data_IF_555042637820
#
_entry.id   IF_555042637820
#
_cell.length_a   1.000
_cell.length_b   1.000
_cell.length_c   1.000
_cell.angle_alpha   90.00
_cell.angle_beta   90.00
_cell.angle_gamma   90.00
#
_symmetry.space_group_name_H-M   'P 1'
#
loop_
_entity.id
_entity.type
_entity.pdbx_description
1 polymer ?
#
# COMPACT_ATOMS: atom_id res chain seq x y z
N UNK A 1 -26.33 -12.75 16.00
CA UNK A 1 -27.97 -11.87 15.00
C UNK A 1 -27.69 -11.08 14.00
N UNK A 2 -27.89 -11.30 12.98
CA UNK A 2 -27.15 -9.78 11.88
C UNK A 2 -28.11 -9.09 11.88
N UNK A 3 -28.39 -8.05 12.18
CA UNK A 3 -29.51 -6.66 12.64
C UNK A 3 -30.01 -6.75 10.94
N UNK A 4 -30.83 -5.81 10.81
CA UNK A 4 -31.35 -5.13 9.72
C UNK A 4 -30.67 -4.49 8.95
N UNK A 5 -30.39 -4.75 7.74
CA UNK A 5 -29.19 -3.86 7.06
C UNK A 5 -30.09 -2.57 6.88
N UNK A 6 -29.31 -1.37 6.75
CA UNK A 6 -30.44 0.17 6.60
C UNK A 6 -29.61 0.26 5.48
N UNK A 7 -30.01 1.54 4.95
CA UNK A 7 -29.50 2.50 3.65
C UNK A 7 -28.55 3.40 4.54
N UNK A 8 -27.92 3.72 3.56
CA UNK A 8 -26.99 5.20 4.24
C UNK A 8 -27.59 6.14 5.05
N UNK A 9 -28.65 6.32 4.27
CA UNK A 9 -29.84 7.24 4.65
C UNK A 9 -30.31 7.16 5.98
N UNK A 10 -30.65 6.13 6.48
CA UNK A 10 -31.25 5.76 7.55
C UNK A 10 -30.16 5.46 8.77
N UNK A 11 -28.82 5.11 8.47
CA UNK A 11 -28.14 5.17 9.16
C UNK A 11 -27.79 6.67 9.70
N UNK A 12 -27.40 7.01 8.71
CA UNK A 12 -27.48 8.67 8.90
C UNK A 12 -27.81 9.81 10.02
N UNK A 13 -29.58 9.12 10.08
CA UNK A 13 -30.50 9.72 10.82
C UNK A 13 -29.90 9.27 12.29
N UNK A 14 -29.18 8.08 12.47
CA UNK A 14 -28.76 7.14 13.93
C UNK A 14 -27.88 8.08 14.40
N UNK A 15 -26.40 9.10 13.73
CA UNK A 15 -25.33 9.41 14.45
C UNK A 15 -25.91 11.08 15.21
N UNK A 16 -25.54 10.55 16.19
CA UNK A 16 -25.45 12.11 17.63
C UNK A 16 -23.94 12.58 16.81
N UNK A 17 -24.46 13.39 16.45
CA UNK A 17 -22.95 14.43 16.34
C UNK A 17 -22.89 15.89 17.68
N UNK A 18 -21.63 16.39 17.62
CA UNK A 18 -21.70 17.46 18.57
C UNK A 18 -22.04 18.92 17.62
N UNK A 19 -22.46 20.00 18.17
CA UNK A 19 -22.56 20.88 17.61
C UNK A 19 -21.58 21.92 17.00
N UNK A 20 -21.90 22.08 14.85
CA UNK A 20 -20.87 22.40 14.44
C UNK A 20 -21.04 21.44 13.28
N UNK A 21 -20.74 20.38 13.41
CA UNK A 21 -20.22 18.93 12.76
C UNK A 21 -21.60 18.79 12.06
N UNK A 22 -21.00 18.10 10.90
CA UNK A 22 -22.02 17.30 9.42
C UNK A 22 -21.28 15.89 9.55
N UNK A 23 -22.15 15.08 8.67
CA UNK A 23 -21.98 14.05 8.55
C UNK A 23 -22.52 13.71 7.27
N UNK A 24 -21.44 13.11 5.98
CA UNK A 24 -22.20 12.84 4.56
C UNK A 24 -21.82 11.25 4.18
N UNK A 25 -22.20 11.02 3.32
CA UNK A 25 -21.97 9.68 2.86
C UNK A 25 -20.68 9.95 1.68
N UNK A 26 -19.64 9.96 1.75
CA UNK A 26 -18.20 9.79 0.97
C UNK A 26 -18.11 9.05 0.03
N UNK A 27 -18.24 7.29 0.32
CA UNK A 27 -18.43 6.47 -0.42
C UNK A 27 -18.77 5.22 -0.64
N UNK A 28 -19.50 4.52 -1.37
CA UNK A 28 -20.07 3.32 -1.40
C UNK A 28 -19.62 1.96 -1.78
N UNK A 29 -19.54 1.19 -1.38
CA UNK A 29 -18.88 0.20 -2.15
C UNK A 29 -19.89 -0.39 -3.08
N UNK A 30 -19.38 -1.08 -4.45
CA UNK A 30 -19.60 -1.44 -5.45
C UNK A 30 -18.85 -2.47 -5.87
N UNK A 31 -19.66 -3.73 -7.06
CA UNK A 31 -19.34 -4.83 -6.95
C UNK A 31 -17.93 -4.63 -7.76
N UNK A 32 -17.52 -3.37 -8.22
CA UNK A 32 -15.93 -3.64 -9.07
C UNK A 32 -15.08 -2.58 -8.20
N UNK A 33 -15.41 -2.19 -6.91
CA UNK A 33 -14.70 -1.41 -6.27
C UNK A 33 -14.83 -1.75 -4.49
N UNK A 34 -15.40 -3.08 -4.45
CA UNK A 34 -15.56 -4.10 -2.90
C UNK A 34 -15.63 -2.71 -1.48
N UNK A 35 -15.29 -3.38 -0.63
CA UNK A 35 -15.11 -2.89 0.59
C UNK A 35 -13.30 -1.74 0.21
N UNK A 36 -13.53 -0.31 1.33
CA UNK A 36 -12.61 0.10 1.82
C UNK A 36 -12.13 -0.17 2.87
N UNK A 37 -11.07 -0.45 3.20
CA UNK A 37 -10.52 -0.60 4.21
C UNK A 37 -9.49 0.16 4.81
N UNK A 38 -9.19 0.95 4.33
CA UNK A 38 -7.98 2.42 5.30
C UNK A 38 -8.85 4.18 4.20
N UNK A 39 -8.28 4.79 4.86
CA UNK A 39 -8.41 6.25 3.91
C UNK A 39 -7.02 7.35 4.47
N UNK A 40 -6.24 7.83 3.37
CA UNK A 40 -5.13 8.69 3.66
C UNK A 40 -5.53 9.34 2.92
N UNK A 41 -4.78 10.90 3.49
CA UNK A 41 -4.61 11.83 2.04
C UNK A 41 -3.00 12.21 1.74
N UNK A 42 -2.76 12.23 0.34
CA UNK A 42 -1.85 12.69 0.24
C UNK A 42 -1.55 14.28 0.45
N UNK A 43 -0.09 14.60 -0.11
CA UNK A 43 0.33 16.59 -0.20
C UNK A 43 -0.29 16.86 -1.08
N UNK A 44 -0.98 16.51 -2.32
CA UNK A 44 -2.21 17.26 -3.13
C UNK A 44 -3.57 17.29 -2.67
N UNK A 45 -3.83 17.17 -1.47
CA UNK A 45 -5.24 16.73 -0.85
C UNK A 45 -6.37 15.81 -1.94
N UNK A 46 -5.49 14.76 -2.49
CA UNK A 46 -6.17 13.24 -2.61
C UNK A 46 -6.74 12.43 -1.64
N UNK A 47 -7.65 11.98 -1.40
CA UNK A 47 -7.55 10.83 -0.69
C UNK A 47 -7.60 9.07 -1.54
N UNK A 48 -6.68 8.32 -0.67
CA UNK A 48 -5.98 7.23 -0.70
C UNK A 48 -7.15 6.12 -0.13
N UNK A 49 -7.25 4.83 -0.72
CA UNK A 49 -8.01 3.50 -0.25
C UNK A 49 -7.35 2.38 -0.38
N UNK A 50 -7.57 1.24 -0.28
CA UNK A 50 -7.41 0.00 -0.50
C UNK A 50 -8.91 -0.74 -0.67
N UNK A 51 -8.87 -1.93 -1.32
CA UNK A 51 -10.02 -2.72 -1.86
C UNK A 51 -9.76 -3.88 -1.02
N UNK A 52 -11.12 -4.57 -0.32
CA UNK A 52 -11.20 -6.06 -0.08
C UNK A 52 -12.65 -6.49 -0.91
N UNK A 53 -11.76 -7.18 -1.85
CA UNK A 53 -12.94 -7.89 -2.63
C UNK A 53 -12.97 -9.74 -2.51
N UNK A 54 -11.36 -9.73 -2.28
CA UNK A 54 -10.67 -11.28 -1.71
C UNK A 54 -11.43 -11.67 -0.59
N UNK A 55 -11.50 -12.77 -0.57
CA UNK A 55 -11.60 -13.22 1.07
C UNK A 55 -9.93 -13.37 1.34
N UNK A 56 -9.63 -13.10 3.04
CA UNK A 56 -8.45 -13.45 3.63
C UNK A 56 -8.18 -15.48 3.30
N UNK A 57 -7.20 -15.87 3.08
CA UNK A 57 -7.14 -17.21 2.48
C UNK A 57 -6.01 -17.60 4.19
N UNK A 58 -6.34 -18.05 5.22
CA UNK A 58 -4.81 -18.15 5.99
C UNK A 58 -4.71 -19.10 5.76
N UNK A 59 -2.80 -19.11 5.29
CA UNK A 59 -1.92 -19.65 5.63
C UNK A 59 -1.65 -20.92 6.65
N UNK A 60 -2.21 -20.90 7.55
CA UNK A 60 -1.93 -21.72 8.79
C UNK A 60 -3.29 -23.00 8.17
N UNK A 61 -4.58 -22.53 7.46
CA UNK A 61 -5.16 -23.22 7.53
C UNK A 61 -5.00 -23.78 5.92
N UNK A 62 -4.53 -23.44 4.60
CA UNK A 62 -4.32 -23.59 3.51
C UNK A 62 -3.45 -22.83 2.62
N UNK A 63 -1.95 -23.50 2.99
CA UNK A 63 -0.77 -22.43 2.98
C UNK A 63 -0.64 -22.63 1.58
N UNK A 64 -1.19 -23.51 0.30
CA UNK A 64 -0.97 -23.61 -1.18
C UNK A 64 -2.04 -22.68 -1.44
N UNK A 65 -2.79 -22.05 -1.03
CA UNK A 65 -4.42 -21.39 -1.47
C UNK A 65 -3.80 -19.96 -1.28
N UNK A 66 -3.38 -19.84 0.07
CA UNK A 66 -2.74 -18.20 0.66
C UNK A 66 -1.60 -18.08 -0.62
N UNK A 67 -0.21 -18.97 -0.88
CA UNK A 67 0.30 -18.79 -1.64
C UNK A 67 -0.13 -18.35 -3.46
N UNK A 68 -1.17 -18.77 -3.66
CA UNK A 68 -1.24 -18.58 -5.19
C UNK A 68 -1.98 -17.34 -5.56
N UNK A 69 -3.19 -17.19 -4.08
CA UNK A 69 -3.39 -15.69 -3.98
C UNK A 69 -2.95 -14.76 -4.06
N UNK A 70 -1.83 -14.91 -3.37
CA UNK A 70 -0.88 -13.38 -3.06
C UNK A 70 0.09 -12.95 -4.39
N UNK A 71 0.12 -14.50 -5.25
CA UNK A 71 1.02 -14.36 -6.78
C UNK A 71 0.05 -14.51 -7.67
N UNK A 72 -1.27 -13.97 -7.80
CA UNK A 72 -2.45 -14.21 -8.62
C UNK A 72 -2.44 -12.69 -8.55
N UNK A 73 -2.95 -12.15 -10.27
CA UNK A 73 -3.89 -11.20 -10.46
C UNK A 73 -4.95 -11.13 -9.84
N UNK A 74 -5.17 -10.94 -8.66
CA UNK A 74 -6.40 -10.94 -7.76
C UNK A 74 -7.03 -9.46 -8.03
N UNK A 75 -8.34 -8.61 -7.57
CA UNK A 75 -9.21 -8.34 -8.01
C UNK A 75 -9.38 -7.04 -6.75
N UNK A 76 -8.46 -7.17 -5.89
CA UNK A 76 -8.15 -6.20 -4.90
C UNK A 76 -7.04 -4.93 -5.74
N UNK A 77 -7.32 -3.76 -5.28
CA UNK A 77 -6.77 -2.64 -5.97
C UNK A 77 -6.41 -1.56 -4.78
N UNK A 78 -5.31 -0.32 -5.23
CA UNK A 78 -5.06 0.53 -4.67
C UNK A 78 -5.86 1.80 -5.18
N UNK A 79 -6.95 2.61 -4.78
CA UNK A 79 -7.67 3.23 -5.34
C UNK A 79 -7.21 4.95 -4.94
N UNK A 80 -7.23 5.96 -5.75
CA UNK A 80 -7.93 7.30 -5.40
C UNK A 80 -8.86 8.15 -5.70
N UNK A 81 -9.38 9.55 -4.91
CA UNK A 81 -10.47 9.45 -4.60
C UNK A 81 -9.47 11.53 -5.24
N UNK A 82 -9.32 11.92 -6.33
CA UNK A 82 -8.67 13.04 -6.89
C UNK A 82 -9.43 14.21 -6.44
N UNK A 83 -10.47 14.70 -6.11
CA UNK A 83 -11.75 15.53 -5.61
C UNK A 83 -12.49 15.15 -4.17
N UNK A 84 -11.67 14.87 -3.29
CA UNK A 84 -12.66 13.96 -2.11
C UNK A 84 -13.49 14.82 -1.05
N UNK A 85 -13.28 16.59 -1.40
CA UNK A 85 -13.75 17.77 -0.60
C UNK A 85 -15.26 18.42 -1.82
N UNK A 86 -15.38 17.55 -2.89
CA UNK A 86 -16.55 18.18 -3.47
C UNK A 86 -17.82 17.35 -3.06
N UNK A 87 -18.81 18.15 -3.34
CA UNK A 87 -20.26 17.68 -2.28
C UNK A 87 -20.73 16.34 -2.98
N UNK A 88 -21.48 15.55 -2.73
CA UNK A 88 -21.66 14.05 -2.75
C UNK A 88 -20.81 12.65 -2.64
N UNK A 89 -21.55 11.61 -3.23
CA UNK A 89 -20.83 10.46 -3.23
C UNK A 89 -19.92 10.65 -4.22
N UNK A 90 -18.14 10.06 -3.76
CA UNK A 90 -17.60 9.84 -4.71
C UNK A 90 -17.24 8.92 -5.10
N UNK A 91 -16.89 8.56 -6.62
CA UNK A 91 -16.41 7.53 -7.44
C UNK A 91 -14.72 7.55 -7.11
N UNK A 92 -14.14 6.62 -6.55
CA UNK A 92 -12.18 6.52 -7.20
C UNK A 92 -12.27 5.75 -8.33
N UNK A 93 -10.82 6.75 -8.97
CA UNK A 93 -10.25 5.72 -9.72
C UNK A 93 -9.24 4.58 -9.36
N UNK A 94 -8.91 3.49 -10.49
CA UNK A 94 -7.63 2.85 -9.69
C UNK A 94 -6.59 3.04 -10.48
N UNK A 95 -6.02 3.34 -9.13
CA UNK A 95 -3.92 3.73 -8.83
C UNK A 95 -3.63 2.44 -9.44
N UNK A 96 -3.55 1.48 -8.57
CA UNK A 96 -3.24 0.12 -9.39
C UNK A 96 -3.82 -1.29 -9.13
N UNK A 97 -3.89 -2.65 -9.56
CA UNK A 97 -4.83 -3.68 -9.82
C UNK A 97 -4.22 -4.57 -9.34
N UNK A 98 -4.67 -6.24 -9.18
CA UNK A 98 -3.74 -6.77 -9.32
C UNK A 98 -3.26 -7.33 -7.81
N UNK A 99 -3.91 -6.88 -6.92
CA UNK A 99 -3.69 -7.10 -5.47
C UNK A 99 -4.39 -8.33 -4.77
N UNK A 100 -4.41 -8.75 -3.78
CA UNK A 100 -4.84 -9.61 -2.62
C UNK A 100 -4.66 -8.82 -1.76
N UNK A 101 -5.59 -7.83 -1.09
CA UNK A 101 -6.24 -7.31 0.37
C UNK A 101 -4.93 -6.71 0.97
N UNK A 102 -4.89 -5.65 -0.26
CA UNK A 102 -3.46 -4.85 0.29
C UNK A 102 -3.89 -3.51 1.18
N UNK A 103 -3.61 -3.95 2.71
CA UNK A 103 -3.70 -3.70 3.86
C UNK A 103 -3.55 -2.29 4.07
N UNK A 104 -2.64 -1.67 3.57
CA UNK A 104 -1.76 -0.61 4.10
C UNK A 104 -1.10 0.24 2.86
N UNK A 105 -1.61 1.36 2.42
CA UNK A 105 -1.24 2.38 1.59
C UNK A 105 -0.80 3.82 2.23
N UNK A 106 0.61 3.97 1.72
CA UNK A 106 1.43 5.21 1.99
C UNK A 106 1.25 6.10 1.05
N UNK A 107 0.57 7.11 0.34
CA UNK A 107 1.30 8.52 -1.00
C UNK A 107 2.87 8.70 -0.82
N UNK A 108 3.25 8.38 -1.61
CA UNK A 108 4.86 8.77 -1.58
C UNK A 108 5.30 9.09 -3.04
N UNK A 109 5.68 10.22 -2.82
CA UNK A 109 6.30 10.81 -4.27
C UNK A 109 5.21 10.47 -5.88
N UNK A 110 6.14 9.81 -6.26
CA UNK A 110 5.49 9.94 -7.53
C UNK A 110 4.15 8.49 -7.61
N UNK A 111 4.07 7.94 -6.34
CA UNK A 111 3.10 6.45 -6.18
C UNK A 111 3.03 6.26 -4.90
N UNK A 112 2.33 5.19 -4.46
CA UNK A 112 2.54 5.04 -2.71
C UNK A 112 3.40 3.17 -2.75
N UNK A 113 3.64 3.29 -1.55
CA UNK A 113 4.11 2.43 -0.33
C UNK A 113 2.99 1.48 -0.49
N UNK A 114 2.78 0.33 -0.59
CA UNK A 114 1.73 -0.61 -0.19
C UNK A 114 2.38 -1.89 0.57
N UNK A 115 1.65 -2.65 1.13
CA UNK A 115 1.48 -4.13 2.02
C UNK A 115 0.97 -5.01 0.75
N UNK A 116 1.75 -5.78 0.01
CA UNK A 116 1.05 -6.98 -0.04
C UNK A 116 1.42 -8.36 -0.34
N UNK A 117 0.68 -9.03 0.81
CA UNK A 117 1.03 -10.78 0.72
C UNK A 117 3.22 -10.76 1.69
N UNK A 118 3.68 -11.33 1.24
CA UNK A 118 4.98 -11.52 1.71
C UNK A 118 5.68 -9.94 1.72
N UNK A 119 5.72 -8.95 1.18
CA UNK A 119 6.04 -7.96 0.46
C UNK A 119 5.72 -6.35 0.88
N UNK A 120 6.60 -5.67 1.41
CA UNK A 120 5.95 -3.76 1.40
C UNK A 120 6.94 -3.46 -0.01
N UNK A 121 5.84 -3.14 -0.94
CA UNK A 121 6.17 -2.78 -2.21
C UNK A 121 6.03 -1.10 -2.67
N UNK A 122 6.83 -0.89 -3.58
CA UNK A 122 6.61 1.14 -3.65
C UNK A 122 6.03 0.38 -5.31
N UNK A 123 4.48 1.00 -5.44
CA UNK A 123 4.02 1.21 -6.99
C UNK A 123 4.00 2.52 -7.42
N UNK A 124 4.49 2.88 -8.50
CA UNK A 124 4.96 3.89 -8.75
C UNK A 124 4.18 4.48 -10.09
N UNK A 125 3.68 5.75 -10.76
CA UNK A 125 3.32 6.02 -11.70
C UNK A 125 4.49 6.52 -12.40
N UNK A 126 5.21 6.67 -13.07
CA UNK A 126 6.77 6.88 -13.87
C UNK A 126 6.54 7.45 -15.56
N UNK A 127 5.21 7.83 -16.06
CA UNK A 127 4.74 8.10 -17.20
C UNK A 127 3.60 9.32 -16.90
N UNK A 128 3.19 9.55 -15.41
CA UNK A 128 1.88 10.27 -15.11
C UNK A 128 0.57 9.98 -15.73
N UNK A 129 0.10 9.07 -16.08
CA UNK A 129 -0.87 8.88 -16.34
C UNK A 129 -2.20 8.69 -15.38
N UNK A 130 -1.38 8.55 -14.45
CA UNK A 130 -2.23 8.60 -12.84
C UNK A 130 -2.44 6.57 -12.46
N UNK A 131 -1.82 5.25 -13.20
CA UNK A 131 -1.76 4.31 -12.53
C UNK A 131 -0.36 3.99 -12.07
N UNK A 132 -0.05 2.97 -11.47
CA UNK A 132 0.97 2.48 -11.18
C UNK A 132 1.41 1.42 -12.90
N UNK A 133 2.70 1.76 -12.80
CA UNK A 133 3.60 0.98 -14.02
C UNK A 133 4.74 0.27 -13.84
N UNK A 134 5.08 0.39 -12.65
CA UNK A 134 6.64 0.12 -11.78
C UNK A 134 5.91 -0.32 -10.82
N UNK A 135 6.31 -1.92 -10.19
CA UNK A 135 5.92 -2.24 -8.99
C UNK A 135 7.94 -2.89 -8.20
N UNK A 136 8.36 -2.42 -7.59
CA UNK A 136 9.49 -2.38 -6.79
C UNK A 136 9.47 -2.88 -5.36
N UNK A 137 9.92 -4.16 -5.09
CA UNK A 137 10.16 -4.57 -3.75
C UNK A 137 10.84 -3.92 -2.94
N UNK A 138 10.84 -3.31 -1.71
CA UNK A 138 11.47 -2.52 -0.64
C UNK A 138 11.53 -3.20 0.85
N UNK A 139 10.70 -4.55 0.89
CA UNK A 139 11.04 -4.94 2.06
C UNK A 139 10.16 -6.12 2.06
N UNK A 140 11.05 -7.74 2.12
CA UNK A 140 10.34 -8.56 1.89
C UNK A 140 10.31 -9.66 3.37
N UNK A 141 9.72 -10.65 3.67
CA UNK A 141 9.28 -11.89 4.46
C UNK A 141 8.64 -11.56 5.58
N UNK A 142 7.38 -10.95 5.50
CA UNK A 142 6.58 -10.86 5.98
C UNK A 142 5.67 -12.47 5.79
N UNK A 143 5.21 -13.07 6.80
CA UNK A 143 4.62 -14.05 6.81
C UNK A 143 2.57 -13.86 6.41
N UNK A 144 2.17 -14.54 5.76
CA UNK A 144 0.91 -14.50 5.06
C UNK A 144 -0.32 -15.33 5.69
N UNK A 145 0.33 -16.27 6.86
CA UNK A 145 -0.92 -16.99 8.05
C UNK A 145 -1.65 -16.20 8.32
N UNK A 146 -1.82 -14.77 8.65
CA UNK A 146 -3.26 -14.24 8.92
C UNK A 146 -3.07 -12.54 8.48
N UNK A 147 -4.21 -12.52 7.94
CA UNK A 147 -4.20 -11.09 6.67
C UNK A 147 -4.21 -9.94 7.76
N UNK A 148 -5.38 -10.12 8.98
CA UNK A 148 -5.15 -9.36 10.06
C UNK A 148 -4.15 -8.63 10.52
N UNK A 149 -2.94 -9.60 10.64
CA UNK A 149 -1.88 -9.14 11.00
C UNK A 149 -1.11 -8.10 10.41
N UNK A 150 -1.16 -8.02 8.92
CA UNK A 150 -0.18 -7.57 7.92
C UNK A 150 0.07 -6.37 8.39
N UNK A 151 1.14 -5.60 8.01
CA UNK A 151 1.56 -3.94 7.99
C UNK A 151 0.52 -2.86 7.48
N UNK A 152 -0.56 -2.70 8.46
CA UNK A 152 -1.64 -2.00 8.01
C UNK A 152 -1.29 -0.59 7.94
N UNK A 153 -0.86 0.09 9.06
CA UNK A 153 -0.58 1.39 9.52
C UNK A 153 0.69 2.13 9.37
N UNK A 154 1.22 2.88 8.11
CA UNK A 154 2.13 3.42 7.50
C UNK A 154 1.92 4.70 8.13
N UNK A 155 2.96 5.53 8.65
CA UNK A 155 3.58 6.54 8.73
C UNK A 155 4.84 7.45 8.04
N UNK A 156 4.30 8.74 7.59
CA UNK A 156 6.21 9.26 7.13
C UNK A 156 6.60 9.88 8.99
N UNK A 157 7.83 9.66 8.56
CA UNK A 157 9.15 9.90 9.83
C UNK A 157 9.96 11.25 9.30
N UNK A 158 10.51 11.86 10.01
CA UNK A 158 11.41 12.66 9.62
C UNK A 158 12.50 12.27 8.99
N UNK A 159 13.32 12.93 7.99
CA UNK A 159 14.50 12.23 7.27
C UNK A 159 14.75 10.98 6.27
N UNK A 160 13.06 11.41 5.65
CA UNK A 160 12.72 10.34 4.74
C UNK A 160 12.09 8.84 5.49
N UNK A 161 12.36 8.40 6.54
CA UNK A 161 12.07 7.37 7.23
C UNK A 161 10.54 7.41 7.15
N UNK A 162 10.03 5.84 7.20
CA UNK A 162 8.88 5.45 7.37
C UNK A 162 8.69 4.47 8.29
N UNK A 163 8.01 4.75 9.56
CA UNK A 163 6.92 3.44 10.01
C UNK A 163 5.97 2.55 9.60
N UNK A 164 5.94 1.85 10.22
CA UNK A 164 4.78 0.57 9.88
C UNK A 164 4.69 -0.05 11.16
N UNK A 165 3.33 -0.31 11.30
CA UNK A 165 2.81 -1.07 12.37
C UNK A 165 2.37 -2.32 11.91
N UNK A 166 2.64 -3.34 12.84
CA UNK A 166 2.63 -4.97 12.56
C UNK A 166 2.17 -5.77 13.58
N UNK A 167 1.69 -6.82 13.79
CA UNK A 167 0.49 -7.26 14.87
C UNK A 167 1.90 -8.79 14.98
N UNK A 168 1.82 -9.38 16.19
CA UNK A 168 3.04 -9.88 16.75
C UNK A 168 2.72 -11.72 16.06
N UNK A 169 1.78 -11.98 15.71
CA UNK A 169 1.43 -13.33 15.74
C UNK A 169 1.83 -14.31 13.94
N UNK A 170 2.66 -13.04 12.99
CA UNK A 170 3.12 -13.31 12.00
C UNK A 170 4.20 -13.93 12.00
N UNK A 171 4.58 -15.43 11.96
CA UNK A 171 6.09 -15.86 11.47
C UNK A 171 6.94 -14.94 10.51
N UNK A 172 7.98 -14.13 10.55
CA UNK A 172 8.41 -13.47 9.51
C UNK A 172 10.39 -13.71 9.85
N UNK A 173 10.11 -14.70 8.24
CA UNK A 173 11.77 -15.20 8.59
C UNK A 173 12.33 -13.83 8.40
N UNK A 174 13.60 -13.27 9.10
CA UNK A 174 14.08 -11.67 9.54
C UNK A 174 13.50 -11.02 8.21
N UNK A 175 13.00 -9.78 8.12
CA UNK A 175 13.11 -9.07 6.82
C UNK A 175 14.28 -8.69 6.33
N UNK A 176 14.56 -8.75 5.01
CA UNK A 176 15.55 -8.74 4.21
C UNK A 176 15.50 -7.67 3.35
N UNK A 177 16.35 -6.43 4.00
CA UNK A 177 15.75 -5.10 3.02
C UNK A 177 16.75 -5.42 1.51
N UNK A 178 16.09 -5.09 0.98
CA UNK A 178 16.89 -4.93 -0.72
C UNK A 178 17.29 -3.70 -1.14
N UNK A 179 17.25 -2.95 -0.20
CA UNK A 179 17.96 -1.00 0.22
C UNK A 179 18.52 -0.90 1.86
N UNK A 180 19.73 -0.29 1.82
CA UNK A 180 20.54 -0.21 2.81
C UNK A 180 20.20 0.54 4.45
N UNK A 181 20.59 -0.43 5.53
CA UNK A 181 20.28 -0.06 6.67
C UNK A 181 19.06 -0.32 7.80
N UNK A 182 19.25 -1.39 8.67
CA UNK A 182 18.35 -1.41 9.21
C UNK A 182 18.84 -1.17 10.61
N UNK A 183 18.43 -0.83 12.32
CA UNK A 183 19.15 -1.25 13.48
C UNK A 183 18.05 -0.90 13.96
N UNK A 184 17.67 -2.02 15.01
CA UNK A 184 16.55 -2.52 15.76
C UNK A 184 17.11 -1.92 17.24
N UNK A 185 15.95 -1.10 18.09
CA UNK A 185 15.55 -1.31 19.72
C UNK A 185 14.24 -0.85 19.48
N UNK A 186 13.54 -1.95 19.90
CA UNK A 186 12.20 -2.28 20.32
C UNK A 186 11.05 -1.36 19.54
N UNK A 187 9.79 -2.65 19.33
CA UNK A 187 8.37 -2.38 18.37
C UNK A 187 8.16 -1.53 17.06
N UNK A 188 9.02 -0.97 16.93
CA UNK A 188 8.92 -0.39 15.31
C UNK A 188 10.15 -0.50 14.31
N UNK A 189 9.52 -0.60 13.09
CA UNK A 189 10.36 -1.29 11.74
C UNK A 189 10.63 0.18 11.30
N UNK A 190 12.26 0.31 11.48
CA UNK A 190 12.89 1.45 10.35
C UNK A 190 13.42 0.96 8.97
N UNK A 191 12.62 1.47 8.12
CA UNK A 191 12.95 1.38 6.60
C UNK A 191 13.51 3.11 5.83
N UNK A 192 14.77 3.01 5.84
CA UNK A 192 14.87 4.18 4.98
C UNK A 192 14.42 3.69 3.35
N UNK A 193 14.03 4.51 2.67
CA UNK A 193 13.74 4.12 1.77
C UNK A 193 14.76 5.18 0.29
N UNK A 194 16.42 4.52 0.16
CA UNK A 194 17.00 5.27 -0.85
C UNK A 194 16.81 4.45 -2.04
N UNK A 195 16.40 5.74 -2.97
CA UNK A 195 16.29 5.32 -4.33
C UNK A 195 18.00 5.33 -4.93
N UNK A 196 17.87 3.95 -5.29
CA UNK A 196 19.86 4.27 -6.02
C UNK A 196 19.49 4.50 -7.31
N UNK A 197 19.57 5.53 -7.57
CA UNK A 197 19.83 6.53 -8.70
C UNK A 197 20.77 5.33 -10.14
N UNK A 198 20.44 4.75 -10.36
CA UNK A 198 21.86 3.85 -11.45
C UNK A 198 22.64 4.99 -12.47
N UNK A 199 23.82 5.67 -11.63
CA UNK A 199 24.66 6.38 -13.06
C UNK A 199 25.47 5.22 -13.64
N UNK A 200 25.38 4.93 -14.92
CA UNK A 200 26.19 4.31 -15.91
C UNK A 200 26.99 5.16 -16.13
N UNK A 201 27.96 4.95 -15.93
CA UNK A 201 29.63 5.74 -15.99
C UNK A 201 30.03 4.77 -17.33
N UNK A 202 30.25 4.87 -18.65
CA UNK A 202 31.11 4.63 -19.80
C UNK A 202 32.19 4.72 -19.38
N UNK A 203 32.97 3.83 -19.16
CA UNK A 203 34.18 3.87 -19.44
C UNK A 203 34.97 3.97 -21.28
N UNK A 204 34.93 5.38 -21.11
CA UNK A 204 36.39 5.18 -22.12
C UNK A 204 37.58 5.07 -22.49
N UNK A 205 38.35 3.72 -22.67
CA UNK A 205 39.39 3.73 -22.40
C UNK A 205 40.63 4.04 -23.46
N UNK A 206 41.45 4.78 -23.08
CA UNK A 206 42.64 5.39 -23.99
C UNK A 206 43.39 4.47 -24.16
N UNK A 207 43.95 4.54 -25.88
CA UNK A 207 44.62 3.69 -26.47
C UNK A 207 46.08 3.66 -26.09
N UNK A 208 47.05 2.95 -25.36
CA UNK A 208 48.09 3.38 -25.58
C UNK A 208 49.19 3.18 -26.90
N UNK A 209 49.44 4.07 -27.14
CA UNK A 209 50.83 3.63 -28.32
C UNK A 209 52.22 3.68 -27.75
N UNK A 210 52.41 2.79 -27.76
CA UNK A 210 53.96 2.39 -27.56
C UNK A 210 54.83 2.39 -28.37
N UNK A 211 55.49 3.61 -28.37
CA UNK A 211 56.65 3.94 -29.11
C UNK A 211 58.01 3.73 -28.33
N UNK A 212 58.45 2.84 -29.57
CA UNK A 212 60.13 2.48 -29.30
C UNK A 212 61.52 3.71 -29.04
N UNK A 213 62.02 2.97 -28.59
CA UNK A 213 63.53 3.35 -28.96
C UNK A 213 64.20 2.80 -27.02
#
# INVERSE_FOLDING_TARGET
>A
MQGVRRSAEEQQKLFKLPEGFEVELFAKESADVGKFIMLIFDQQGRAWSSTALEYPVDANENPAAAEALYKSKARDKVVIFDKPFESGVRQPRTFADGLAIPEGVLPYKDGAVVQHGHDIVFLRDTDADGKADVREVLLTGFGVQDSHLFPHQFTRAPFGWLWLRRERSIPAKSPRPRATSLTSRARAWRVSVRTVASLSRRASVPATSGASR
#
